data_IF_692194790054
#
_entry.id   IF_692194790054
#
_cell.length_a   1.000
_cell.length_b   1.000
_cell.length_c   1.000
_cell.angle_alpha   90.00
_cell.angle_beta   90.00
_cell.angle_gamma   90.00
#
_symmetry.space_group_name_H-M   'P 1'
#
loop_
_entity.id
_entity.type
_entity.pdbx_description
1 polymer ?
#
# COMPACT_ATOMS: atom_id res chain seq x y z
N UNK A 1 0.98 76.18 -21.78
CA UNK A 1 0.65 75.56 -20.19
C UNK A 1 1.92 76.28 -19.40
N UNK A 2 1.27 76.56 -18.01
CA UNK A 2 2.56 77.03 -17.09
C UNK A 2 3.00 75.66 -16.64
N UNK A 3 4.32 75.68 -16.14
CA UNK A 3 4.88 74.59 -15.50
C UNK A 3 4.42 73.98 -14.54
N UNK A 4 3.12 74.80 -13.37
CA UNK A 4 2.24 73.81 -12.85
C UNK A 4 0.84 73.32 -13.39
N UNK A 5 0.25 73.55 -14.61
CA UNK A 5 -0.56 73.11 -15.26
C UNK A 5 0.08 72.02 -15.50
N UNK A 6 1.28 71.77 -16.03
CA UNK A 6 1.66 70.31 -16.65
C UNK A 6 1.85 69.29 -15.73
N UNK A 7 2.58 69.64 -14.53
CA UNK A 7 2.65 69.40 -12.91
C UNK A 7 1.99 68.56 -12.72
N UNK A 8 0.03 69.32 -12.19
CA UNK A 8 -0.88 68.80 -12.51
C UNK A 8 -1.50 68.14 -12.92
N UNK A 9 -1.19 68.24 -14.56
CA UNK A 9 -1.59 67.01 -15.26
C UNK A 9 -0.94 65.85 -15.36
N UNK A 10 0.74 66.09 -14.96
CA UNK A 10 1.32 64.60 -14.87
C UNK A 10 0.81 63.70 -13.62
N UNK A 11 0.67 65.19 -12.56
CA UNK A 11 0.39 64.11 -11.48
C UNK A 11 -0.98 63.72 -11.21
N UNK A 12 -2.14 63.93 -12.04
CA UNK A 12 -3.41 63.60 -12.27
C UNK A 12 -3.50 62.04 -13.04
N UNK A 13 -2.18 61.94 -14.22
CA UNK A 13 -2.17 60.70 -14.70
C UNK A 13 -1.48 59.75 -14.12
N UNK A 14 -0.38 60.35 -13.29
CA UNK A 14 0.34 59.20 -12.26
C UNK A 14 -1.18 58.61 -10.76
N UNK A 15 -1.91 59.28 -10.66
CA UNK A 15 -2.95 59.32 -9.82
C UNK A 15 -3.84 58.31 -10.56
N UNK A 16 -4.67 58.73 -11.80
CA UNK A 16 -5.16 57.72 -12.63
C UNK A 16 -4.41 56.75 -12.82
N UNK A 17 -3.37 55.89 -13.57
CA UNK A 17 -2.82 55.17 -13.32
C UNK A 17 -2.49 54.25 -12.61
N UNK A 18 -2.16 54.65 -10.90
CA UNK A 18 -1.96 53.90 -10.13
C UNK A 18 -3.34 53.55 -9.47
N UNK A 19 -4.32 54.15 -9.60
CA UNK A 19 -5.51 53.90 -9.43
C UNK A 19 -6.19 52.24 -10.01
N UNK A 20 -6.13 52.46 -11.15
CA UNK A 20 -6.54 51.56 -12.37
C UNK A 20 -5.31 50.28 -12.13
N UNK A 21 -3.83 50.69 -12.06
CA UNK A 21 -3.45 49.67 -11.64
C UNK A 21 -3.55 48.98 -10.22
N UNK A 22 -3.64 49.45 -9.50
CA UNK A 22 -4.97 48.86 -7.94
C UNK A 22 -5.64 48.34 -8.46
N UNK A 23 -6.88 48.82 -8.75
CA UNK A 23 -7.83 48.00 -9.06
C UNK A 23 -7.63 46.79 -10.01
N UNK A 24 -6.54 46.82 -11.02
CA UNK A 24 -6.19 45.60 -11.90
C UNK A 24 -5.59 44.63 -10.90
N UNK A 25 -4.71 45.06 -10.01
CA UNK A 25 -4.14 43.90 -8.85
C UNK A 25 -5.01 43.21 -7.73
N UNK A 26 -6.18 44.09 -7.66
CA UNK A 26 -7.25 43.38 -7.09
C UNK A 26 -7.92 42.06 -7.51
N UNK A 27 -8.19 43.27 -8.94
CA UNK A 27 -9.16 41.64 -9.66
C UNK A 27 -8.65 40.95 -10.35
N UNK A 28 -7.02 41.01 -10.87
CA UNK A 28 -5.94 39.58 -11.13
C UNK A 28 -5.96 38.76 -10.16
N UNK A 29 -5.07 39.53 -8.54
CA UNK A 29 -6.05 38.42 -7.81
C UNK A 29 -6.76 37.34 -7.20
N UNK A 30 -8.16 37.50 -7.97
CA UNK A 30 -9.08 37.13 -7.98
C UNK A 30 -9.63 35.68 -9.38
N UNK A 31 -9.35 36.66 -10.19
CA UNK A 31 -9.56 35.93 -11.63
C UNK A 31 -8.27 35.10 -12.33
N UNK A 32 -6.95 35.83 -12.39
CA UNK A 32 -5.68 35.00 -12.41
C UNK A 32 -4.61 35.14 -11.54
N UNK A 33 -4.98 34.45 -10.29
CA UNK A 33 -4.03 34.00 -9.04
C UNK A 33 -2.80 34.22 -9.60
N UNK A 34 -1.54 34.68 -9.03
CA UNK A 34 -0.08 34.16 -9.24
C UNK A 34 0.03 33.82 -8.04
N UNK A 35 1.05 32.79 -7.77
CA UNK A 35 2.13 32.43 -6.93
C UNK A 35 3.13 31.92 -7.34
N UNK A 36 4.27 32.17 -6.22
CA UNK A 36 5.27 31.91 -6.40
C UNK A 36 5.91 31.02 -5.30
N UNK A 37 4.79 30.72 -4.63
CA UNK A 37 4.96 28.96 -3.83
C UNK A 37 4.11 27.69 -4.52
N UNK A 38 4.94 27.58 -5.59
CA UNK A 38 5.10 26.22 -6.01
C UNK A 38 6.44 25.59 -6.13
N UNK A 39 6.27 24.05 -6.17
CA UNK A 39 7.15 23.18 -6.01
C UNK A 39 6.47 22.06 -6.89
N UNK A 40 7.72 21.04 -7.66
CA UNK A 40 7.92 19.97 -7.88
C UNK A 40 7.56 18.71 -7.15
N UNK A 41 6.39 17.94 -7.22
CA UNK A 41 6.26 16.95 -6.19
C UNK A 41 6.27 15.98 -7.13
N UNK A 42 6.62 14.56 -6.08
CA UNK A 42 6.52 13.36 -6.86
C UNK A 42 6.37 12.16 -5.54
N UNK A 43 6.11 11.37 -6.00
CA UNK A 43 6.07 10.06 -5.54
C UNK A 43 7.51 9.46 -5.24
N UNK A 44 7.77 9.65 -3.61
CA UNK A 44 8.82 8.98 -3.23
C UNK A 44 8.85 7.62 -2.47
N UNK A 45 9.54 6.80 -2.83
CA UNK A 45 9.12 5.20 -2.52
C UNK A 45 10.57 4.69 -1.83
N UNK A 46 10.28 4.49 -0.15
CA UNK A 46 11.71 3.68 0.02
C UNK A 46 11.37 2.61 -0.17
N UNK A 47 12.62 1.86 -0.30
CA UNK A 47 12.71 0.77 -1.15
C UNK A 47 13.48 -0.12 0.21
N UNK A 48 12.99 -0.89 1.19
CA UNK A 48 13.02 -1.70 2.32
C UNK A 48 13.16 -3.38 1.94
N UNK A 49 13.99 -3.74 2.31
CA UNK A 49 14.31 -5.20 2.02
C UNK A 49 12.77 -6.32 3.13
N UNK A 50 12.18 -7.16 2.65
CA UNK A 50 11.33 -8.15 2.96
C UNK A 50 12.29 -9.16 4.45
N UNK A 51 13.78 -9.48 3.79
CA UNK A 51 14.46 -10.31 4.56
C UNK A 51 16.05 -10.14 5.24
N UNK A 52 16.29 -10.53 5.97
CA UNK A 52 17.71 -9.98 6.51
C UNK A 52 18.75 -10.50 6.04
N UNK A 53 19.37 -9.96 5.63
CA UNK A 53 21.04 -10.79 5.54
C UNK A 53 22.28 -9.30 5.17
N UNK A 54 22.92 -10.45 4.67
CA UNK A 54 24.36 -9.28 4.27
C UNK A 54 24.02 -9.20 2.65
N UNK A 55 24.14 -8.18 2.52
CA UNK A 55 23.93 -7.49 1.13
C UNK A 55 25.45 -8.16 0.45
N UNK A 56 25.44 -8.71 -0.67
CA UNK A 56 26.14 -9.26 -1.61
C UNK A 56 26.61 -8.50 -2.98
N UNK A 57 25.83 -7.78 -3.93
CA UNK A 57 26.03 -7.33 -4.59
C UNK A 57 24.92 -6.06 -4.91
N UNK A 58 25.58 -4.35 -5.00
CA UNK A 58 24.80 -3.68 -5.56
C UNK A 58 25.12 -3.02 -6.88
N UNK A 59 23.84 -3.30 -7.46
CA UNK A 59 24.45 -2.88 -9.30
C UNK A 59 23.74 -1.70 -9.70
N UNK A 60 22.81 -1.29 -8.59
CA UNK A 60 22.33 0.31 -8.76
C UNK A 60 23.40 1.38 -8.36
N UNK A 61 23.61 2.50 -8.84
CA UNK A 61 24.56 3.22 -8.56
C UNK A 61 23.66 4.42 -7.92
N UNK A 62 23.65 5.82 -7.23
CA UNK A 62 23.34 6.56 -7.09
C UNK A 62 22.67 7.68 -7.88
N UNK A 63 21.49 8.08 -8.17
CA UNK A 63 21.05 8.67 -9.11
C UNK A 63 20.78 8.41 -10.59
N UNK A 64 21.18 6.60 -10.50
CA UNK A 64 20.61 5.86 -11.44
C UNK A 64 19.59 5.99 -11.93
N UNK A 65 18.86 6.02 -13.10
CA UNK A 65 17.74 5.59 -14.09
C UNK A 65 17.58 3.62 -13.84
N UNK A 66 16.83 3.70 -13.27
CA UNK A 66 16.25 2.09 -13.52
C UNK A 66 15.43 1.04 -14.22
N UNK A 67 14.77 0.29 -15.06
CA UNK A 67 13.49 -0.03 -15.03
C UNK A 67 13.10 -1.01 -14.16
N UNK A 68 11.76 -1.31 -14.32
CA UNK A 68 10.80 -2.64 -13.83
C UNK A 68 11.55 -3.39 -14.04
N UNK A 69 11.71 -3.97 -12.60
CA UNK A 69 12.37 -5.58 -13.04
C UNK A 69 13.95 -5.65 -12.85
N UNK A 70 14.52 -4.36 -13.01
CA UNK A 70 15.87 -4.27 -12.94
C UNK A 70 16.76 -4.58 -11.64
N UNK A 71 17.18 -5.80 -11.16
CA UNK A 71 17.87 -5.62 -9.78
C UNK A 71 18.45 -4.13 -9.35
N UNK A 72 18.47 -4.27 -7.79
CA UNK A 72 18.62 -3.15 -7.48
C UNK A 72 20.00 -3.05 -6.49
N UNK A 73 19.72 -4.36 -5.35
CA UNK A 73 20.81 -5.13 -5.12
C UNK A 73 20.48 -6.48 -4.39
N UNK A 74 21.31 -7.60 -4.22
CA UNK A 74 21.08 -8.72 -4.09
C UNK A 74 21.77 -9.07 -1.98
N UNK A 75 20.57 -9.83 -1.43
CA UNK A 75 21.23 -10.19 -0.33
C UNK A 75 21.58 -11.43 -0.36
N UNK A 76 22.83 -11.83 1.09
CA UNK A 76 22.71 -13.52 0.36
C UNK A 76 22.19 -14.68 0.18
N UNK A 77 22.00 -15.15 -0.56
CA UNK A 77 20.73 -15.90 -0.81
C UNK A 77 20.78 -17.08 0.20
N UNK A 78 22.13 -17.55 0.41
CA UNK A 78 22.32 -19.57 0.73
C UNK A 78 21.81 -19.65 2.28
N UNK A 79 21.23 -18.77 2.93
CA UNK A 79 20.62 -18.93 4.35
C UNK A 79 19.56 -19.16 3.84
N UNK A 80 18.36 -18.70 2.81
CA UNK A 80 17.12 -18.86 2.33
C UNK A 80 17.56 -19.97 1.41
N UNK A 81 18.22 -20.41 0.34
CA UNK A 81 18.55 -21.90 -0.28
C UNK A 81 18.74 -23.11 0.83
N UNK A 82 18.88 -22.94 1.65
CA UNK A 82 19.11 -24.03 3.03
C UNK A 82 18.14 -24.24 3.73
N UNK A 83 16.68 -23.08 3.75
CA UNK A 83 15.73 -22.86 4.21
C UNK A 83 14.42 -23.94 3.91
N UNK A 84 15.00 -23.45 1.97
CA UNK A 84 14.26 -24.34 1.10
C UNK A 84 14.27 -25.85 0.72
N UNK A 85 16.03 -25.70 0.76
CA UNK A 85 16.07 -27.84 1.30
C UNK A 85 15.80 -28.17 2.00
N UNK A 86 15.54 -27.43 3.17
CA UNK A 86 14.86 -27.54 4.68
C UNK A 86 13.50 -27.99 4.64
N UNK A 87 12.75 -27.13 4.08
CA UNK A 87 11.79 -27.58 3.75
C UNK A 87 11.07 -28.52 2.85
N UNK A 88 11.68 -28.68 1.63
CA UNK A 88 12.17 -29.51 0.81
C UNK A 88 11.86 -31.18 1.62
N UNK A 89 13.09 -31.63 2.20
CA UNK A 89 12.93 -32.44 3.34
C UNK A 89 12.17 -32.48 3.97
N UNK A 90 11.47 -32.09 4.94
CA UNK A 90 10.39 -31.50 5.58
C UNK A 90 8.80 -32.05 4.65
N UNK A 91 8.82 -31.79 3.73
CA UNK A 91 7.82 -32.78 2.79
C UNK A 91 7.95 -33.94 2.69
N UNK A 92 9.19 -34.42 2.54
CA UNK A 92 9.52 -35.65 2.43
C UNK A 92 9.24 -36.63 3.48
N UNK A 93 9.68 -36.13 4.71
CA UNK A 93 9.10 -36.48 6.60
C UNK A 93 7.34 -36.39 5.93
N UNK A 94 6.76 -35.60 6.07
CA UNK A 94 5.63 -35.88 5.80
C UNK A 94 4.44 -36.41 5.19
N UNK A 95 5.44 -37.04 4.11
CA UNK A 95 4.71 -38.05 3.12
C UNK A 95 4.82 -39.47 3.49
N UNK A 96 6.01 -39.46 4.50
CA UNK A 96 6.49 -40.97 5.10
C UNK A 96 5.26 -40.79 6.19
N UNK A 97 5.73 -39.70 6.59
CA UNK A 97 3.91 -39.74 7.72
C UNK A 97 2.97 -39.97 7.29
N UNK A 98 2.00 -39.35 6.10
CA UNK A 98 1.11 -39.76 5.49
C UNK A 98 0.51 -41.28 5.33
N UNK A 99 1.45 -41.66 4.75
CA UNK A 99 2.06 -43.07 4.37
C UNK A 99 1.88 -44.14 5.81
N UNK A 100 2.22 -43.94 6.57
CA UNK A 100 2.00 -44.29 8.05
C UNK A 100 0.16 -44.15 8.57
N UNK A 101 -0.14 -42.43 7.96
CA UNK A 101 -1.98 -43.08 8.71
C UNK A 101 -2.69 -43.97 7.70
N UNK A 102 -1.84 -43.99 6.27
CA UNK A 102 -2.33 -44.92 5.65
C UNK A 102 -3.15 -46.40 6.03
N UNK A 103 -1.82 -46.79 6.60
CA UNK A 103 -1.40 -47.87 6.99
C UNK A 103 -1.95 -48.39 8.70
N UNK A 104 -2.01 -47.23 9.24
CA UNK A 104 -3.13 -46.76 10.59
C UNK A 104 -4.45 -47.70 10.53
N UNK A 105 -5.08 -46.60 9.05
CA UNK A 105 -6.51 -46.76 8.64
C UNK A 105 -7.01 -47.97 8.39
N UNK A 106 -5.58 -48.62 7.60
CA UNK A 106 -6.01 -50.06 7.23
C UNK A 106 -6.21 -50.76 8.50
N UNK A 107 -5.39 -50.71 9.67
CA UNK A 107 -5.22 -51.31 10.73
C UNK A 107 -6.62 -51.10 11.52
N UNK A 108 -7.39 -50.24 11.93
CA UNK A 108 -7.94 -49.35 12.48
C UNK A 108 -9.31 -50.09 11.61
N UNK A 109 -9.89 -50.13 10.30
CA UNK A 109 -11.15 -50.64 9.65
C UNK A 109 -10.60 -52.30 9.83
N UNK A 110 -9.49 -53.14 10.08
CA UNK A 110 -9.27 -54.46 10.43
C UNK A 110 -9.92 -54.39 11.72
N UNK A 111 -9.86 -53.51 12.79
CA UNK A 111 -9.96 -53.74 14.27
C UNK A 111 -11.70 -53.34 14.56
N UNK A 112 -12.03 -52.43 13.58
CA UNK A 112 -13.69 -52.11 13.09
C UNK A 112 -14.64 -53.67 12.58
N UNK A 113 -13.71 -54.06 11.86
CA UNK A 113 -14.26 -55.13 10.91
C UNK A 113 -14.57 -56.47 12.39
N UNK A 114 -13.29 -56.65 13.12
CA UNK A 114 -13.73 -57.81 14.22
C UNK A 114 -14.55 -57.17 15.41
N UNK A 115 -14.60 -56.14 15.69
CA UNK A 115 -15.50 -55.67 16.61
C UNK A 115 -16.87 -55.55 16.57
N UNK A 116 -17.25 -55.13 14.71
CA UNK A 116 -18.92 -55.23 14.37
C UNK A 116 -18.86 -56.66 14.42
N UNK A 117 -18.01 -57.89 14.55
CA UNK A 117 -18.84 -59.58 13.97
C UNK A 117 -19.03 -59.69 15.64
N UNK A 118 -18.22 -58.90 16.56
CA UNK A 118 -18.22 -59.48 17.95
C UNK A 118 -19.48 -58.49 18.28
N UNK A 119 -19.93 -57.84 17.83
CA UNK A 119 -20.96 -57.18 18.71
C UNK A 119 -22.38 -57.72 17.40
N UNK A 120 -22.29 -58.04 16.40
CA UNK A 120 -23.46 -58.78 15.56
C UNK A 120 -23.31 -59.95 16.28
N UNK A 121 -22.65 -60.89 16.82
CA UNK A 121 -22.98 -62.42 17.70
C UNK A 121 -23.57 -61.91 19.01
N UNK A 122 -22.75 -60.98 20.02
CA UNK A 122 -23.64 -60.38 20.74
C UNK A 122 -24.99 -60.02 20.88
N UNK A 123 -24.98 -59.17 20.02
CA UNK A 123 -26.74 -58.93 19.40
C UNK A 123 -27.45 -60.02 19.37
N UNK A 124 -27.25 -60.60 18.10
CA UNK A 124 -28.13 -61.53 17.48
C UNK A 124 -28.77 -62.53 19.05
N UNK A 125 -27.58 -62.74 19.81
CA UNK A 125 -27.80 -63.74 20.90
C UNK A 125 -28.69 -62.88 22.00
N UNK A 126 -28.16 -61.95 22.64
CA UNK A 126 -29.62 -60.72 23.01
C UNK A 126 -31.08 -60.81 22.29
N UNK A 127 -31.25 -60.74 20.93
CA UNK A 127 -32.54 -60.90 20.65
C UNK A 127 -33.04 -62.22 20.61
N UNK A 128 -32.12 -63.65 20.55
CA UNK A 128 -32.34 -64.90 20.47
C UNK A 128 -32.94 -65.06 22.23
N UNK A 129 -32.81 -64.53 22.48
CA UNK A 129 -32.63 -64.98 24.21
C UNK A 129 -34.04 -64.01 24.81
N UNK A 130 -34.14 -62.46 24.34
CA UNK A 130 -35.40 -61.48 24.43
C UNK A 130 -36.59 -62.32 23.80
N UNK A 131 -36.27 -63.19 22.44
CA UNK A 131 -37.83 -63.84 22.15
C UNK A 131 -38.00 -64.99 23.30
N UNK A 132 -36.88 -65.64 23.39
CA UNK A 132 -36.71 -66.93 24.54
C UNK A 132 -37.61 -66.50 26.03
N UNK A 133 -37.48 -65.39 26.09
CA UNK A 133 -37.71 -64.66 27.52
C UNK A 133 -39.37 -64.33 27.38
N UNK A 134 -39.55 -63.75 26.43
CA UNK A 134 -40.97 -63.79 26.22
C UNK A 134 -41.80 -64.99 26.16
N UNK A 135 -41.49 -66.01 25.56
CA UNK A 135 -42.00 -67.49 25.93
C UNK A 135 -42.06 -68.15 27.30
N UNK A 136 -40.91 -67.36 28.23
CA UNK A 136 -41.05 -67.80 29.85
C UNK A 136 -40.00 -69.30 29.22
N UNK A 137 -39.23 -69.57 28.73
CA UNK A 137 -38.30 -70.62 28.63
C UNK A 137 -37.01 -70.21 29.31
N UNK A 138 -36.32 -68.78 29.52
CA UNK A 138 -35.11 -68.82 30.30
C UNK A 138 -35.56 -67.50 31.74
N UNK A 139 -34.16 -67.73 32.04
CA UNK A 139 -34.53 -66.84 33.64
C UNK A 139 -34.36 -65.31 33.28
N UNK A 140 -34.47 -64.40 33.85
CA UNK A 140 -34.47 -63.27 33.82
C UNK A 140 -32.81 -63.10 34.08
N UNK A 141 -32.34 -63.32 34.67
CA UNK A 141 -30.67 -62.85 34.64
C UNK A 141 -29.70 -63.00 33.62
N UNK A 142 -30.59 -63.93 33.12
CA UNK A 142 -29.53 -64.38 31.53
C UNK A 142 -29.86 -63.69 30.47
N UNK A 143 -31.00 -63.14 30.42
CA UNK A 143 -31.40 -61.80 29.57
C UNK A 143 -30.61 -60.93 30.30
N UNK A 144 -30.55 -60.39 31.31
CA UNK A 144 -29.84 -58.91 31.74
C UNK A 144 -28.37 -59.26 31.23
N UNK A 145 -27.59 -60.02 31.63
CA UNK A 145 -26.34 -60.38 31.19
C UNK A 145 -26.14 -60.58 29.61
N UNK A 146 -26.89 -61.25 28.81
CA UNK A 146 -26.83 -60.93 27.25
C UNK A 146 -27.00 -59.75 26.82
N UNK A 147 -27.94 -58.91 27.65
CA UNK A 147 -28.16 -57.16 27.03
C UNK A 147 -26.70 -56.60 27.75
N UNK A 148 -26.50 -56.83 29.08
CA UNK A 148 -25.02 -56.10 29.08
C UNK A 148 -23.88 -56.13 28.04
N UNK A 149 -23.97 -57.26 27.58
CA UNK A 149 -22.81 -57.85 26.82
C UNK A 149 -22.59 -57.00 25.47
N UNK A 150 -23.94 -57.35 24.83
CA UNK A 150 -24.88 -56.35 23.92
C UNK A 150 -24.58 -55.14 24.32
N UNK A 151 -24.37 -54.36 25.14
CA UNK A 151 -23.82 -52.92 25.15
C UNK A 151 -22.66 -52.88 25.65
N UNK A 152 -21.87 -53.51 26.18
CA UNK A 152 -20.41 -53.38 25.97
C UNK A 152 -19.59 -53.24 24.55
N UNK A 153 -20.12 -54.25 23.69
CA UNK A 153 -19.72 -54.83 22.65
C UNK A 153 -20.19 -53.37 21.52
N UNK A 154 -21.13 -53.05 21.68
CA UNK A 154 -21.66 -51.91 21.19
C UNK A 154 -20.66 -50.76 21.37
N UNK A 155 -20.67 -50.67 22.34
CA UNK A 155 -19.94 -49.68 23.42
C UNK A 155 -18.00 -49.43 22.06
N UNK A 156 -17.79 -50.61 22.35
CA UNK A 156 -15.91 -50.94 21.99
C UNK A 156 -16.36 -50.56 20.48
N UNK A 157 -17.41 -51.25 19.83
CA UNK A 157 -17.31 -50.79 17.88
C UNK A 157 -17.75 -49.59 17.80
N UNK A 158 -18.92 -48.46 18.72
CA UNK A 158 -18.39 -47.27 18.43
C UNK A 158 -17.15 -46.56 18.91
N UNK A 159 -16.29 -46.87 19.56
CA UNK A 159 -15.22 -46.37 20.33
C UNK A 159 -14.08 -46.84 18.88
N UNK A 160 -13.94 -47.52 18.21
CA UNK A 160 -13.29 -47.81 17.38
C UNK A 160 -13.64 -47.18 15.72
N UNK A 161 -14.91 -47.19 15.87
CA UNK A 161 -15.26 -46.39 14.80
C UNK A 161 -14.66 -44.59 15.32
N UNK A 162 -14.80 -43.95 16.29
CA UNK A 162 -13.94 -42.82 16.48
C UNK A 162 -12.74 -42.85 16.28
N UNK A 163 -12.18 -43.92 16.60
CA UNK A 163 -10.30 -43.82 16.97
C UNK A 163 -10.67 -43.79 14.68
N UNK A 164 -11.18 -44.57 13.77
CA UNK A 164 -10.98 -44.30 12.68
C UNK A 164 -11.46 -42.99 12.37
N UNK A 165 -11.78 -42.14 12.83
CA UNK A 165 -12.07 -41.40 12.38
C UNK A 165 -11.17 -39.95 12.85
N UNK A 166 -11.16 -40.10 13.76
CA UNK A 166 -9.31 -39.40 14.04
C UNK A 166 -8.47 -39.36 13.05
N UNK A 167 -8.15 -40.24 12.58
CA UNK A 167 -6.92 -40.76 11.38
C UNK A 167 -7.48 -39.85 10.05
N UNK A 168 -8.90 -40.70 9.89
CA UNK A 168 -9.24 -39.28 8.33
C UNK A 168 -9.49 -37.75 8.68
N UNK A 169 -9.29 -37.43 9.71
CA UNK A 169 -9.45 -35.79 9.75
C UNK A 169 -7.84 -35.88 9.71
N UNK A 170 -7.21 -36.58 10.15
CA UNK A 170 -5.65 -36.10 10.29
C UNK A 170 -5.40 -36.09 8.49
N UNK A 171 -5.87 -37.21 7.93
CA UNK A 171 -5.60 -37.82 6.45
C UNK A 171 -6.21 -36.82 5.36
N UNK A 172 -7.55 -35.73 6.08
CA UNK A 172 -8.11 -34.92 5.33
C UNK A 172 -8.86 -35.41 3.69
N UNK A 173 -8.85 -34.94 2.81
CA UNK A 173 -9.90 -34.69 2.00
C UNK A 173 -8.70 -36.14 0.95
N UNK A 174 -8.18 -36.48 0.31
CA UNK A 174 -7.51 -37.38 -0.19
C UNK A 174 -6.08 -37.38 0.41
N UNK A 175 -5.37 -38.15 -0.88
CA UNK A 175 -3.73 -38.33 -0.89
C UNK A 175 -3.04 -37.10 -0.90
N UNK A 176 -2.00 -36.61 -0.47
CA UNK A 176 -0.83 -35.28 -0.50
C UNK A 176 -2.00 -34.38 0.13
N UNK A 177 -3.14 -34.47 0.77
CA UNK A 177 -3.89 -33.68 1.63
C UNK A 177 -4.18 -33.78 3.14
N UNK A 178 -2.46 -34.58 3.33
CA UNK A 178 -3.06 -34.92 4.88
C UNK A 178 -2.56 -33.53 5.46
N UNK A 179 -2.72 -33.29 6.53
CA UNK A 179 -2.52 -31.95 7.69
C UNK A 179 -0.95 -31.91 7.38
N UNK A 180 -0.12 -32.75 7.80
CA UNK A 180 0.99 -32.51 7.81
C UNK A 180 1.84 -32.45 6.12
N UNK A 181 1.04 -33.13 5.09
CA UNK A 181 2.12 -32.27 4.05
C UNK A 181 1.49 -30.84 3.90
N UNK A 182 -0.22 -30.78 3.60
CA UNK A 182 0.00 -28.90 3.86
C UNK A 182 0.25 -28.14 4.50
N UNK A 183 0.99 -28.48 5.68
CA UNK A 183 2.08 -27.52 6.52
C UNK A 183 3.31 -27.48 5.76
N UNK A 184 3.83 -28.87 5.21
CA UNK A 184 5.54 -28.81 4.42
C UNK A 184 5.34 -28.15 3.54
N UNK A 185 4.10 -28.02 2.37
CA UNK A 185 4.10 -27.23 1.22
C UNK A 185 3.83 -25.79 1.81
N UNK A 186 3.46 -25.58 2.78
CA UNK A 186 3.39 -23.66 3.14
C UNK A 186 4.77 -23.41 3.53
N UNK A 187 5.23 -23.96 4.52
CA UNK A 187 6.80 -24.08 4.43
C UNK A 187 7.61 -23.88 3.82
N UNK A 188 7.36 -24.85 2.45
CA UNK A 188 8.54 -24.64 1.10
C UNK A 188 7.47 -23.47 0.28
N UNK A 189 6.61 -22.43 0.13
CA UNK A 189 5.90 -21.38 -0.21
C UNK A 189 6.41 -20.45 0.27
N UNK A 190 6.63 -20.63 1.73
CA UNK A 190 6.97 -19.75 2.74
C UNK A 190 8.57 -19.37 2.63
N UNK A 191 9.57 -20.42 2.14
CA UNK A 191 10.93 -20.37 1.82
C UNK A 191 11.59 -20.14 0.10
N UNK A 192 10.56 -20.30 -0.55
CA UNK A 192 10.69 -19.66 -1.67
C UNK A 192 10.46 -17.94 -1.63
N UNK A 193 9.41 -17.85 -1.29
CA UNK A 193 8.93 -16.59 -1.23
C UNK A 193 10.32 -15.66 -0.20
N UNK A 194 10.96 -16.13 0.61
CA UNK A 194 11.79 -15.29 1.60
C UNK A 194 13.30 -15.31 0.43
N UNK A 195 13.44 -16.29 -0.19
CA UNK A 195 14.33 -16.37 -1.27
C UNK A 195 14.17 -15.38 -2.41
N UNK A 196 12.80 -15.22 -3.02
CA UNK A 196 12.76 -14.87 -4.29
C UNK A 196 13.01 -12.93 -3.58
N UNK A 197 12.61 -12.38 -2.27
CA UNK A 197 12.88 -11.61 -1.63
C UNK A 197 13.79 -10.93 -1.31
N UNK A 198 15.39 -11.99 -1.64
CA UNK A 198 16.81 -12.12 -1.48
C UNK A 198 17.28 -10.97 -2.79
N UNK A 199 16.65 -11.02 -3.56
CA UNK A 199 16.86 -10.14 -4.89
C UNK A 199 15.83 -8.97 -4.99
N UNK A 200 16.35 -7.60 -4.38
CA UNK A 200 15.16 -6.41 -4.33
C UNK A 200 15.79 -5.68 -6.17
N UNK A 201 14.40 -5.75 -6.44
CA UNK A 201 14.06 -5.38 -8.12
C UNK A 201 13.30 -4.20 -7.93
N UNK A 202 14.02 -3.13 -8.70
CA UNK A 202 12.49 -1.89 -9.39
C UNK A 202 11.59 -2.15 -9.17
N UNK A 203 10.53 -1.75 -8.68
CA UNK A 203 8.81 -1.72 -8.64
C UNK A 203 7.94 -1.37 -10.09
N UNK A 204 8.61 -0.14 -10.21
CA UNK A 204 8.45 0.49 -11.79
C UNK A 204 9.55 1.56 -12.84
N UNK A 205 9.67 2.12 -13.63
CA UNK A 205 10.80 2.56 -14.38
C UNK A 205 10.83 3.56 -13.07
N UNK A 206 12.05 4.44 -13.17
CA UNK A 206 12.27 5.45 -12.05
C UNK A 206 13.82 5.40 -11.88
N UNK A 207 14.33 6.46 -10.95
CA UNK A 207 15.79 6.55 -10.25
C UNK A 207 15.73 5.91 -9.19
N UNK A 208 16.86 5.46 -8.78
CA UNK A 208 17.42 4.85 -7.89
C UNK A 208 18.42 6.18 -7.06
N UNK A 209 18.00 6.85 -6.10
CA UNK A 209 18.61 8.13 -5.04
C UNK A 209 19.31 7.75 -3.85
N UNK A 210 19.70 8.88 -2.91
CA UNK A 210 20.13 8.27 -1.67
C UNK A 210 20.35 6.88 -1.11
N UNK A 211 21.32 6.18 -2.10
CA UNK A 211 21.70 5.03 -2.04
C UNK A 211 22.54 4.72 -0.82
N UNK A 212 22.67 4.08 0.01
CA UNK A 212 23.61 4.29 1.39
C UNK A 212 23.70 2.51 1.51
N UNK A 213 24.57 2.10 0.65
CA UNK A 213 24.33 0.31 0.19
C UNK A 213 25.93 1.06 -0.03
N UNK A 214 26.29 -0.36 0.24
CA UNK A 214 27.86 -0.66 0.03
C UNK A 214 27.54 -2.63 0.36
N UNK A 215 28.75 -3.13 -0.70
CA UNK A 215 28.91 -4.92 -0.49
C UNK A 215 29.04 -5.10 0.75
N UNK A 216 28.28 -5.92 1.56
CA UNK A 216 28.95 -6.71 3.09
C UNK A 216 28.10 -5.70 4.35
N UNK A 217 27.13 -4.15 3.81
CA UNK A 217 26.42 -3.92 4.89
C UNK A 217 25.73 -4.86 5.30
N UNK A 218 25.06 -5.11 6.73
CA UNK A 218 23.73 -5.46 6.85
C UNK A 218 22.52 -5.10 6.44
N UNK A 219 21.50 -5.59 5.84
CA UNK A 219 20.29 -5.36 5.74
C UNK A 219 19.21 -5.67 6.66
N UNK A 220 18.54 -5.41 6.80
CA UNK A 220 17.33 -5.74 7.87
C UNK A 220 16.06 -5.32 7.28
N UNK A 221 14.84 -6.34 7.84
CA UNK A 221 13.51 -5.92 7.58
C UNK A 221 13.26 -4.97 7.64
N UNK A 222 12.43 -4.35 6.71
CA UNK A 222 11.44 -3.06 6.95
C UNK A 222 12.37 -1.90 7.35
N UNK A 223 13.90 -1.61 7.24
CA UNK A 223 14.33 -0.69 6.97
C UNK A 223 15.18 -0.18 5.74
N UNK A 224 14.47 1.00 5.10
CA UNK A 224 14.97 1.65 3.76
C UNK A 224 16.36 1.38 3.80
N UNK A 225 17.13 1.09 2.90
CA UNK A 225 18.46 1.10 2.35
C UNK A 225 18.62 2.37 0.98
N UNK A 226 17.65 2.12 0.25
CA UNK A 226 17.60 3.50 -0.79
C UNK A 226 16.76 4.28 -1.02
N UNK A 227 16.24 4.94 -1.66
CA UNK A 227 15.07 5.71 -2.30
C UNK A 227 15.02 6.03 -3.80
N UNK A 228 13.51 5.79 -4.02
CA UNK A 228 13.40 5.30 -5.46
C UNK A 228 12.65 6.78 -5.62
N UNK A 229 12.33 7.09 -6.96
CA UNK A 229 11.51 7.90 -7.64
C UNK A 229 11.20 7.14 -8.99
N UNK A 230 9.56 6.83 -8.81
CA UNK A 230 8.80 6.63 -10.50
C UNK A 230 9.06 7.91 -11.22
N UNK A 231 9.28 7.35 -12.27
CA UNK A 231 9.35 8.50 -13.51
C UNK A 231 7.64 8.23 -14.02
N UNK A 232 7.13 9.76 -14.22
CA UNK A 232 5.68 9.76 -14.54
C UNK A 232 5.06 9.96 -13.73
N UNK A 233 5.45 10.21 -11.86
CA UNK A 233 4.52 10.22 -11.48
C UNK A 233 4.78 11.48 -10.56
N UNK A 234 5.24 12.78 -11.40
CA UNK A 234 5.38 14.09 -10.75
C UNK A 234 4.35 15.24 -11.43
N UNK A 235 4.12 15.77 -10.02
CA UNK A 235 2.67 16.81 -10.04
C UNK A 235 3.73 18.35 -9.73
N UNK A 236 2.63 18.94 -9.83
CA UNK A 236 3.32 20.45 -9.30
C UNK A 236 2.23 20.80 -8.30
N UNK A 237 2.76 21.27 -7.11
CA UNK A 237 2.01 21.90 -5.99
C UNK A 237 2.29 22.92 -5.80
N UNK A 238 1.19 23.70 -5.87
CA UNK A 238 1.11 25.53 -5.63
C UNK A 238 0.02 26.27 -4.37
N UNK A 239 1.05 26.41 -3.50
CA UNK A 239 0.05 27.06 -2.35
C UNK A 239 -0.60 28.42 -2.97
N UNK A 240 -2.25 28.69 -2.82
CA UNK A 240 -2.35 29.78 -3.00
C UNK A 240 -2.89 30.69 -1.80
N UNK A 241 -3.19 31.75 -2.11
CA UNK A 241 -4.14 32.15 -0.48
C UNK A 241 -5.56 32.08 -0.93
N UNK A 242 -6.05 31.68 -0.02
CA UNK A 242 -7.51 30.82 0.16
C UNK A 242 -8.49 31.90 -0.90
N UNK A 243 -8.63 33.27 -0.18
CA UNK A 243 -9.26 34.23 -1.19
C UNK A 243 -9.07 34.20 -2.84
N UNK A 244 -8.23 34.43 -3.14
CA UNK A 244 -7.55 33.54 -4.60
C UNK A 244 -7.78 32.88 -5.44
N UNK A 245 -8.40 31.46 -4.77
CA UNK A 245 -8.66 30.13 -5.13
C UNK A 245 -9.97 29.89 -5.28
N UNK A 246 -10.60 31.27 -4.55
CA UNK A 246 -12.10 30.54 -4.13
C UNK A 246 -13.25 31.05 -5.06
N UNK A 247 -12.58 31.08 -6.24
CA UNK A 247 -13.62 30.91 -7.69
C UNK A 247 -12.73 29.96 -8.45
N UNK A 248 -11.78 29.43 -8.32
CA UNK A 248 -11.36 28.52 -8.61
C UNK A 248 -12.10 26.87 -9.11
N UNK A 249 -12.38 26.58 -10.52
CA UNK A 249 -13.21 25.07 -10.52
C UNK A 249 -12.16 24.51 -11.42
N UNK A 250 -12.51 23.65 -11.50
CA UNK A 250 -12.10 22.44 -12.66
C UNK A 250 -12.15 23.16 -14.23
N UNK A 251 -12.32 24.22 -14.38
CA UNK A 251 -12.17 24.95 -15.49
C UNK A 251 -11.45 25.94 -16.01
N UNK A 252 -10.30 25.92 -14.80
CA UNK A 252 -8.99 26.85 -14.71
C UNK A 252 -8.08 26.06 -15.38
N UNK A 253 -7.20 26.74 -16.08
CA UNK A 253 -5.64 26.26 -16.46
C UNK A 253 -4.85 27.03 -15.85
N UNK A 254 -3.76 26.19 -15.44
CA UNK A 254 -2.58 26.65 -15.15
C UNK A 254 -1.13 26.67 -16.38
N UNK A 255 -0.71 28.05 -16.28
CA UNK A 255 0.78 28.12 -16.88
C UNK A 255 1.36 28.75 -15.80
N UNK A 256 2.91 27.63 -16.07
CA UNK A 256 3.73 27.28 -15.42
C UNK A 256 5.32 27.56 -15.53
N UNK A 257 5.95 28.57 -14.74
CA UNK A 257 7.41 28.85 -15.69
C UNK A 257 8.09 28.18 -14.01
N UNK A 258 9.07 27.32 -14.53
CA UNK A 258 9.80 26.74 -13.88
C UNK A 258 11.27 27.43 -13.51
N UNK A 259 11.51 27.70 -12.28
CA UNK A 259 12.89 28.83 -12.25
C UNK A 259 14.01 28.14 -12.91
N UNK A 260 14.47 26.66 -12.72
CA UNK A 260 15.58 25.95 -13.28
C UNK A 260 15.19 25.88 -15.03
N UNK A 261 14.13 26.73 -16.06
CA UNK A 261 13.98 26.72 -17.01
C UNK A 261 13.57 28.45 -17.46
N UNK A 262 13.71 28.87 -17.43
CA UNK A 262 13.57 30.57 -17.73
C UNK A 262 13.25 30.71 -19.58
N UNK A 263 12.34 31.44 -19.57
CA UNK A 263 11.54 31.56 -20.89
C UNK A 263 11.13 30.23 -21.08
N UNK A 264 10.35 29.43 -20.78
CA UNK A 264 9.77 28.43 -21.47
C UNK A 264 8.20 28.44 -19.79
N UNK A 265 7.44 28.52 -20.97
CA UNK A 265 6.00 27.88 -20.11
C UNK A 265 5.32 26.76 -20.69
N UNK A 266 4.83 26.45 -19.49
CA UNK A 266 3.83 24.78 -19.34
C UNK A 266 2.85 24.72 -19.07
N UNK A 267 2.10 24.07 -20.05
CA UNK A 267 0.78 23.93 -19.70
C UNK A 267 0.24 23.05 -18.66
N UNK A 268 -0.56 23.32 -17.57
CA UNK A 268 -0.97 22.44 -16.93
C UNK A 268 -2.52 22.56 -16.40
N UNK A 269 -3.10 21.34 -16.06
CA UNK A 269 -4.37 20.56 -15.86
C UNK A 269 -4.70 21.39 -14.34
N UNK A 270 -5.62 21.77 -13.88
CA UNK A 270 -6.26 21.62 -12.57
C UNK A 270 -6.62 20.11 -11.80
N UNK A 271 -6.00 19.61 -11.26
CA UNK A 271 -6.37 18.35 -10.91
C UNK A 271 -7.18 18.00 -9.77
N UNK A 272 -6.73 18.97 -8.58
CA UNK A 272 -7.29 18.67 -7.60
C UNK A 272 -6.69 19.92 -6.59
N UNK A 273 -7.68 20.56 -5.97
CA UNK A 273 -7.51 21.67 -4.59
C UNK A 273 -7.52 20.89 -3.52
N UNK A 274 -7.01 20.26 -2.42
CA UNK A 274 -6.84 20.51 -1.15
C UNK A 274 -8.29 20.85 0.00
N UNK A 275 -8.54 20.16 0.76
CA UNK A 275 -10.15 20.48 1.42
C UNK A 275 -9.81 20.55 2.28
N UNK A 276 -8.30 20.82 3.02
CA UNK A 276 -8.29 20.96 4.15
C UNK A 276 -6.61 21.26 4.21
N UNK A 277 -5.97 22.42 5.73
CA UNK A 277 -4.44 22.39 5.67
C UNK A 277 -4.56 21.76 7.38
N UNK A 278 -3.66 21.14 7.67
CA UNK A 278 -2.84 20.96 9.31
C UNK A 278 -3.38 21.83 10.24
N UNK A 279 -3.18 23.19 10.22
CA UNK A 279 -3.89 24.21 11.00
C UNK A 279 -5.08 24.07 11.79
N UNK A 280 -5.76 23.61 10.82
CA UNK A 280 -7.04 23.39 11.52
C UNK A 280 -7.92 21.70 12.70
N UNK A 281 -6.14 20.98 11.84
CA UNK A 281 -6.21 19.45 12.67
C UNK A 281 -5.81 19.34 13.95
N UNK A 282 -7.42 19.28 14.63
CA UNK A 282 -7.15 19.20 16.31
C UNK A 282 -6.91 17.77 16.87
N UNK A 283 -5.81 16.75 17.10
CA UNK A 283 -5.72 15.35 17.57
C UNK A 283 -6.89 15.25 18.57
N UNK A 284 -7.58 14.13 18.50
CA UNK A 284 -8.22 13.61 19.17
C UNK A 284 -7.45 13.31 20.41
N UNK A 285 -8.03 13.94 21.76
CA UNK A 285 -7.06 13.96 22.92
C UNK A 285 -8.22 13.54 24.20
N UNK A 286 -8.84 14.20 24.36
CA UNK A 286 -9.99 13.89 25.19
C UNK A 286 -9.93 15.52 26.02
N UNK A 287 -9.30 16.54 25.72
CA UNK A 287 -9.04 17.60 26.41
C UNK A 287 -10.30 18.49 25.80
N UNK A 288 -10.72 19.64 26.34
CA UNK A 288 -11.80 20.57 25.58
C UNK A 288 -10.55 21.31 24.70
N UNK A 289 -11.16 21.84 23.72
CA UNK A 289 -11.32 22.31 22.62
C UNK A 289 -10.45 23.76 23.10
N UNK A 290 -9.08 23.70 22.88
CA UNK A 290 -8.48 25.24 23.16
C UNK A 290 -8.45 26.34 21.93
N UNK A 291 -9.16 27.26 22.28
CA UNK A 291 -9.48 28.48 21.23
C UNK A 291 -7.74 28.87 21.39
N UNK A 292 -7.11 29.10 20.12
CA UNK A 292 -6.03 29.30 19.17
C UNK A 292 -6.42 31.26 19.94
N UNK A 293 -5.29 31.89 20.59
CA UNK A 293 -5.47 33.17 21.05
C UNK A 293 -4.24 33.68 20.54
N UNK A 294 -4.60 34.59 19.33
CA UNK A 294 -3.96 35.17 18.23
C UNK A 294 -3.97 36.82 18.29
N UNK A 295 -2.64 37.17 19.38
CA UNK A 295 -2.60 38.77 19.45
C UNK A 295 -1.81 39.69 17.88
N UNK A 296 -1.58 38.93 16.66
CA UNK A 296 -1.81 39.89 15.36
C UNK A 296 -3.08 40.74 15.03
N UNK A 297 -2.71 41.81 14.54
CA UNK A 297 -3.64 43.16 14.69
C UNK A 297 -3.80 43.30 13.02
N UNK A 298 -2.99 42.56 12.09
CA UNK A 298 -3.09 41.62 11.07
C UNK A 298 -3.39 40.21 10.73
N UNK A 299 -4.29 39.22 10.14
CA UNK A 299 -4.05 37.96 9.90
C UNK A 299 -3.24 37.85 8.91
N UNK A 300 -2.97 36.54 8.86
CA UNK A 300 -2.19 36.14 7.79
C UNK A 300 -2.64 35.37 7.24
N UNK A 301 -2.88 35.45 5.39
CA UNK A 301 -3.36 34.94 4.36
C UNK A 301 -3.32 33.48 4.84
N UNK A 302 -4.32 32.80 4.93
CA UNK A 302 -4.35 31.39 4.62
C UNK A 302 -4.21 31.05 3.48
N UNK A 303 -3.20 29.63 3.32
CA UNK A 303 -3.33 29.20 1.86
C UNK A 303 -3.57 28.03 1.70
N UNK A 304 -4.08 27.52 0.58
CA UNK A 304 -4.43 26.40 0.39
C UNK A 304 -3.55 25.69 -1.05
N UNK A 305 -3.47 24.27 -0.57
CA UNK A 305 -2.45 23.78 -2.13
C UNK A 305 -3.59 23.72 -3.42
N UNK A 306 -2.91 23.70 -4.53
CA UNK A 306 -3.70 23.27 -5.59
C UNK A 306 -2.57 22.18 -6.46
N UNK A 307 -2.80 20.90 -6.84
CA UNK A 307 -2.75 20.12 -7.36
C UNK A 307 -2.63 20.10 -8.93
N UNK A 308 -1.77 19.80 -9.93
CA UNK A 308 -1.66 20.46 -11.45
C UNK A 308 -0.51 19.26 -11.74
N UNK A 309 -1.45 18.93 -13.10
CA UNK A 309 -0.70 17.80 -13.88
C UNK A 309 -0.39 18.19 -15.31
N UNK A 310 0.44 18.10 -15.96
CA UNK A 310 0.43 18.03 -17.55
C UNK A 310 0.44 16.69 -18.21
N UNK A 311 -0.28 16.66 -19.29
CA UNK A 311 -0.02 15.12 -20.01
C UNK A 311 1.03 15.66 -20.88
N UNK A 312 2.07 16.32 -20.50
CA UNK A 312 3.32 16.01 -20.96
C UNK A 312 4.29 15.76 -20.16
N UNK A 313 5.31 15.08 -20.41
CA UNK A 313 6.31 14.36 -19.66
C UNK A 313 7.02 15.85 -19.51
N UNK A 314 7.25 16.16 -17.72
CA UNK A 314 8.14 17.27 -17.54
C UNK A 314 9.66 16.61 -18.19
N UNK A 315 10.26 18.12 -18.23
CA UNK A 315 12.15 17.96 -18.63
C UNK A 315 12.54 16.97 -17.66
N UNK A 316 13.44 16.30 -18.16
CA UNK A 316 14.76 15.70 -17.06
C UNK A 316 15.78 16.46 -16.38
N UNK A 317 15.68 18.24 -16.56
CA UNK A 317 16.23 18.98 -15.60
C UNK A 317 15.40 19.49 -14.36
N UNK A 318 13.84 19.07 -14.19
CA UNK A 318 13.48 19.26 -13.28
C UNK A 318 13.52 17.85 -12.24
N UNK A 319 13.47 18.21 -11.18
CA UNK A 319 13.42 17.31 -9.69
C UNK A 319 12.44 17.78 -8.82
N UNK A 320 12.07 16.50 -8.20
CA UNK A 320 11.11 16.88 -6.43
C UNK A 320 12.11 17.98 -5.98
N UNK A 321 10.93 19.08 -5.86
CA UNK A 321 10.97 20.41 -4.85
C UNK A 321 11.62 21.32 -6.10
N UNK A 322 11.95 21.26 -7.39
CA UNK A 322 12.40 22.22 -8.15
C UNK A 322 11.01 23.34 -8.01
N UNK A 323 11.44 24.63 -8.08
CA UNK A 323 10.49 25.92 -7.71
C UNK A 323 10.05 26.08 -8.62
N UNK A 324 8.40 26.70 -8.77
CA UNK A 324 8.01 27.46 -9.78
C UNK A 324 7.27 28.09 -9.91
N UNK A 325 6.67 29.31 -10.54
CA UNK A 325 6.03 29.98 -10.53
C UNK A 325 4.53 29.75 -10.94
N UNK A 326 3.72 30.01 -10.79
CA UNK A 326 2.21 29.26 -11.20
C UNK A 326 1.36 30.34 -11.03
N UNK A 327 0.32 30.26 -12.41
CA UNK A 327 -0.81 31.49 -12.70
C UNK A 327 -2.03 30.31 -13.55
N UNK A 328 -2.88 30.77 -12.44
CA UNK A 328 -4.33 29.97 -12.80
C UNK A 328 -4.67 31.02 -13.80
N UNK A 329 -5.54 30.78 -14.69
CA UNK A 329 -6.72 31.25 -15.21
C UNK A 329 -7.78 30.58 -15.93
N UNK A 330 -9.19 31.28 -16.32
CA UNK A 330 -10.16 31.05 -16.38
C UNK A 330 -9.80 30.34 -18.25
N UNK A 331 -10.27 29.55 -18.51
CA UNK A 331 -9.90 28.78 -19.94
C UNK A 331 -11.20 29.29 -20.95
N UNK A 332 -12.44 29.86 -20.35
CA UNK A 332 -14.00 30.53 -21.01
C UNK A 332 -13.32 31.81 -21.46
N UNK A 333 -12.35 32.60 -21.28
CA UNK A 333 -11.87 34.07 -21.32
C UNK A 333 -10.58 34.27 -22.27
N UNK A 334 -10.62 34.65 -23.54
CA UNK A 334 -9.12 34.86 -24.39
C UNK A 334 -8.40 36.23 -23.51
N UNK A 335 -9.17 37.13 -22.94
CA UNK A 335 -8.72 38.10 -21.97
C UNK A 335 -7.86 37.86 -20.87
N UNK A 336 -8.65 36.91 -20.19
CA UNK A 336 -7.64 36.66 -18.71
C UNK A 336 -6.42 35.37 -19.47
N UNK A 337 -6.66 34.54 -20.16
CA UNK A 337 -5.64 33.92 -20.86
C UNK A 337 -3.89 34.67 -21.29
N UNK A 338 -4.84 35.69 -21.96
CA UNK A 338 -3.47 36.76 -22.54
C UNK A 338 -2.77 37.38 -21.23
N UNK A 339 -3.53 37.64 -20.51
CA UNK A 339 -2.89 38.14 -19.25
C UNK A 339 -2.27 37.21 -18.35
N UNK A 340 -2.59 36.36 -18.54
CA UNK A 340 -2.03 35.09 -17.63
C UNK A 340 -0.40 34.91 -18.11
N UNK A 341 -0.34 34.62 -19.41
CA UNK A 341 0.51 34.91 -20.27
C UNK A 341 1.65 35.79 -20.48
N UNK A 342 1.08 36.97 -20.37
CA UNK A 342 2.06 38.07 -19.70
C UNK A 342 2.54 38.14 -18.43
N UNK A 343 1.54 37.83 -17.45
CA UNK A 343 2.19 37.56 -16.16
C UNK A 343 3.33 36.63 -16.06
N UNK A 344 2.91 35.66 -16.64
CA UNK A 344 3.64 34.82 -16.68
C UNK A 344 5.23 34.93 -17.01
N UNK A 345 5.11 35.38 -18.71
CA UNK A 345 6.23 35.41 -19.45
C UNK A 345 7.37 36.74 -18.51
N UNK A 346 6.66 37.75 -17.81
CA UNK A 346 6.79 38.25 -17.07
C UNK A 346 8.15 38.31 -15.74
N UNK A 347 7.40 37.21 -15.12
CA UNK A 347 7.75 36.20 -13.97
C UNK A 347 8.80 35.04 -14.66
N UNK A 348 8.92 34.57 -15.58
CA UNK A 348 10.02 34.17 -15.83
C UNK A 348 11.29 35.06 -16.49
N UNK A 349 10.41 36.12 -16.76
CA UNK A 349 12.04 37.00 -17.38
C UNK A 349 12.55 37.11 -15.98
N UNK A 350 11.72 37.36 -14.77
CA UNK A 350 12.57 38.27 -13.59
C UNK A 350 13.60 36.91 -13.21
N UNK A 351 12.68 35.50 -12.93
CA UNK A 351 13.74 34.47 -12.88
C UNK A 351 15.43 34.50 -13.60
N UNK A 352 15.10 35.37 -14.84
CA UNK A 352 16.61 35.59 -14.89
C UNK A 352 17.60 36.13 -14.45
N UNK A 353 16.92 37.33 -13.64
CA UNK A 353 18.05 38.51 -12.40
C UNK A 353 18.36 38.09 -11.35
N UNK A 354 17.84 36.83 -11.11
CA UNK A 354 17.81 36.38 -9.22
C UNK A 354 18.20 35.13 -9.29
#
# INVERSE_FOLDING_TARGET
MTADQKFKHWMRTLIVLFIVLFLYIIVADRYVPLTTEARVQGYVVQIAPEVSGKVTSVTVTNNQTVKKGEALFTIDPRKYEIALERAQLSLQSAYEKEASLYSQRDAALANIARASATFNNAHHEYLRLQTLSKKNIISQSSLDSAFAQDQVTRAVLKAEQQALKVIETQLGNGKGQSTPVRLALNEIAKAQLDLANTSIVAPSDGVATNVQLEEGTTANTNMPLLTFIPTGSMWVAADFREKSVAQVTEQYAALIAFDALPSQVYNFALTSRDYGVAAAQQTPNGALTKVEVNNRWVRDAQRTRVNLTSEQSLPTALFIGSRATVVLYPSNSIFWQTMAEAQVHLASWLHYVY
#
